data_IF_029635953203
#
_entry.id   IF_029635953203
#
_cell.length_a   1.000
_cell.length_b   1.000
_cell.length_c   1.000
_cell.angle_alpha   90.00
_cell.angle_beta   90.00
_cell.angle_gamma   90.00
#
_symmetry.space_group_name_H-M   'P 1'
#
loop_
_entity.id
_entity.type
_entity.pdbx_description
1 polymer ?
#
# COMPACT_ATOMS: atom_id res chain seq x y z
N UNK A 1 13.31 -20.01 6.59
CA UNK A 1 14.35 -19.48 7.58
C UNK A 1 13.36 -19.54 8.20
N UNK A 2 13.45 -19.86 10.08
CA UNK A 2 13.09 -19.88 10.88
C UNK A 2 13.64 -18.63 11.65
N UNK A 3 12.67 -17.76 11.92
CA UNK A 3 13.65 -16.40 12.30
C UNK A 3 13.07 -16.41 13.81
N UNK A 4 13.95 -16.02 14.91
CA UNK A 4 13.37 -15.77 16.39
C UNK A 4 13.06 -14.81 16.55
N UNK A 5 11.38 -14.66 16.46
CA UNK A 5 10.71 -13.56 16.53
C UNK A 5 10.81 -13.10 17.91
N UNK A 6 11.08 -14.39 18.70
CA UNK A 6 11.16 -13.30 20.69
C UNK A 6 11.74 -12.69 20.48
N UNK A 7 13.34 -12.77 20.21
CA UNK A 7 14.08 -11.58 19.94
C UNK A 7 13.76 -10.57 19.00
N UNK A 8 13.29 -10.55 18.30
CA UNK A 8 12.81 -9.51 16.88
C UNK A 8 11.63 -8.36 17.91
N UNK A 9 10.41 -8.86 18.28
CA UNK A 9 9.57 -8.25 19.18
C UNK A 9 10.00 -7.67 20.35
N UNK A 10 10.92 -8.38 21.23
CA UNK A 10 11.32 -7.79 22.18
C UNK A 10 12.32 -6.42 21.76
N UNK A 11 12.51 -6.34 20.72
CA UNK A 11 12.99 -4.21 20.14
C UNK A 11 12.02 -3.61 20.13
N UNK A 12 10.78 -3.75 19.62
CA UNK A 12 9.93 -3.35 19.56
C UNK A 12 8.97 -2.89 21.21
N UNK A 13 7.91 -1.91 21.01
CA UNK A 13 7.25 -1.45 22.09
C UNK A 13 6.03 -2.41 22.54
N UNK A 14 6.19 -3.66 22.69
CA UNK A 14 4.89 -4.58 22.91
C UNK A 14 5.64 -5.58 23.95
N UNK A 15 3.95 -5.41 24.90
CA UNK A 15 4.77 -5.69 26.68
C UNK A 15 3.85 -7.07 25.91
N UNK A 16 4.62 -7.90 27.22
CA UNK A 16 3.93 -9.38 27.34
C UNK A 16 5.19 -10.35 26.88
N UNK A 17 4.08 -11.74 26.86
CA UNK A 17 5.57 -12.58 26.56
C UNK A 17 4.66 -13.49 25.23
N UNK A 18 5.57 -13.53 23.70
CA UNK A 18 5.14 -14.27 22.98
C UNK A 18 4.83 -15.59 22.93
N UNK A 19 3.89 -16.04 22.53
CA UNK A 19 3.01 -17.00 21.80
C UNK A 19 3.26 -17.66 20.88
N UNK A 20 2.96 -17.16 20.19
CA UNK A 20 3.00 -17.94 18.71
C UNK A 20 3.25 -16.87 17.66
N UNK A 21 4.15 -17.00 16.95
CA UNK A 21 3.98 -15.98 15.35
C UNK A 21 4.29 -16.88 14.06
N UNK A 22 3.30 -16.83 13.30
CA UNK A 22 2.70 -17.94 11.81
C UNK A 22 2.85 -16.55 11.28
N UNK A 23 3.13 -17.42 10.06
CA UNK A 23 2.89 -17.20 8.58
C UNK A 23 1.36 -16.06 8.61
N UNK A 24 1.35 -15.25 8.39
CA UNK A 24 0.06 -14.86 7.91
C UNK A 24 -0.52 -13.83 6.25
N UNK A 25 -1.71 -13.94 5.97
CA UNK A 25 -1.87 -13.28 4.85
C UNK A 25 -1.29 -13.99 3.56
N UNK A 26 -1.82 -13.34 2.52
CA UNK A 26 -1.83 -13.70 1.25
C UNK A 26 -0.50 -12.42 0.40
N UNK A 27 0.05 -12.04 1.05
CA UNK A 27 0.97 -10.62 0.61
C UNK A 27 2.41 -11.47 -0.13
N UNK A 28 3.04 -10.95 -1.38
CA UNK A 28 3.37 -11.65 -2.08
C UNK A 28 5.01 -10.37 -2.20
N UNK A 29 5.05 -9.53 -1.39
CA UNK A 29 5.79 -8.36 -1.10
C UNK A 29 6.80 -8.62 -0.03
N UNK A 30 6.33 -8.44 0.93
CA UNK A 30 7.08 -8.87 2.57
C UNK A 30 6.51 -9.83 2.80
N UNK A 31 7.28 -10.29 3.94
CA UNK A 31 7.04 -11.14 4.59
C UNK A 31 6.07 -11.09 5.93
N UNK A 32 4.64 -11.41 6.11
CA UNK A 32 4.46 -11.21 7.17
C UNK A 32 3.91 -12.00 7.86
N UNK A 33 3.30 -12.06 9.01
CA UNK A 33 3.33 -12.95 10.33
C UNK A 33 2.11 -12.36 11.47
N UNK A 34 1.28 -12.91 11.69
CA UNK A 34 0.71 -13.31 13.34
C UNK A 34 1.31 -12.99 14.32
N UNK A 35 1.93 -12.26 15.19
CA UNK A 35 2.29 -12.90 16.40
C UNK A 35 1.32 -12.39 17.55
N UNK A 36 1.08 -13.73 18.62
CA UNK A 36 -0.23 -13.36 19.54
C UNK A 36 0.90 -13.29 20.91
N UNK A 37 0.72 -12.38 21.35
CA UNK A 37 1.28 -11.82 22.53
C UNK A 37 -0.02 -12.15 23.91
N UNK A 38 0.85 -13.25 25.07
CA UNK A 38 0.15 -12.59 26.48
C UNK A 38 0.68 -11.56 27.27
N UNK A 39 0.13 -10.51 27.26
CA UNK A 39 -0.22 -9.32 28.03
C UNK A 39 -1.06 -9.27 29.59
N UNK A 40 -0.97 -10.13 30.68
CA UNK A 40 -1.75 -9.53 32.29
C UNK A 40 -3.06 -10.23 31.53
N UNK A 41 -2.87 -11.76 30.99
CA UNK A 41 -3.80 -12.77 31.07
C UNK A 41 -4.61 -12.54 29.77
N UNK A 42 -4.40 -11.31 28.84
CA UNK A 42 -5.26 -11.19 27.59
C UNK A 42 -4.04 -11.46 26.54
N UNK A 43 -4.51 -11.94 25.61
CA UNK A 43 -4.18 -12.09 24.39
C UNK A 43 -4.31 -10.92 23.29
N UNK A 44 -2.97 -10.24 22.77
CA UNK A 44 -2.76 -9.04 22.23
C UNK A 44 -2.42 -9.49 20.31
N UNK A 45 -2.87 -9.10 19.41
CA UNK A 45 -2.03 -9.62 18.18
C UNK A 45 -1.50 -8.46 17.54
N UNK A 46 -0.17 -8.87 16.76
CA UNK A 46 0.21 -7.87 15.75
C UNK A 46 0.47 -8.45 14.77
N UNK A 47 0.91 -7.05 14.05
CA UNK A 47 1.37 -7.71 12.74
C UNK A 47 2.91 -7.27 12.16
N UNK A 48 3.72 -8.77 12.09
CA UNK A 48 5.28 -8.32 11.97
C UNK A 48 5.71 -8.74 10.86
N UNK A 49 6.39 -7.58 10.22
CA UNK A 49 6.50 -7.87 8.90
C UNK A 49 8.13 -7.54 8.47
N UNK A 50 8.59 -8.75 7.58
CA UNK A 50 10.27 -8.32 6.96
C UNK A 50 9.76 -7.97 6.03
N UNK A 51 10.45 -6.49 5.73
CA UNK A 51 10.47 -6.02 4.72
C UNK A 51 11.33 -6.43 3.63
N UNK A 52 11.02 -6.11 2.38
CA UNK A 52 11.77 -6.64 0.62
C UNK A 52 12.77 -5.60 0.42
N UNK A 53 13.77 -5.38 1.27
CA UNK A 53 14.94 -4.61 0.96
C UNK A 53 15.10 -4.71 -0.10
N UNK A 54 14.80 -5.53 -0.84
CA UNK A 54 15.56 -5.86 -2.59
C UNK A 54 14.58 -4.69 -3.37
N UNK A 55 14.10 -4.40 -3.08
CA UNK A 55 12.37 -3.87 -3.91
C UNK A 55 13.00 -2.09 -3.40
N UNK A 56 12.51 -1.94 -1.97
CA UNK A 56 12.88 -0.79 -0.98
C UNK A 56 14.26 -0.82 -0.88
N UNK A 57 14.89 -0.38 -1.24
CA UNK A 57 16.21 -0.54 -1.33
C UNK A 57 16.82 0.90 -0.39
N UNK A 58 15.92 1.43 0.39
CA UNK A 58 16.02 2.66 1.49
C UNK A 58 14.96 2.12 2.10
N UNK A 59 15.07 1.36 3.00
CA UNK A 59 14.13 1.35 4.13
C UNK A 59 13.91 2.17 5.12
N UNK A 60 15.18 3.54 5.51
CA UNK A 60 14.93 4.00 6.60
C UNK A 60 13.75 5.44 5.99
N UNK A 61 14.21 5.31 4.94
CA UNK A 61 13.06 6.27 4.01
C UNK A 61 11.88 6.17 4.15
N UNK A 62 11.65 4.51 3.71
CA UNK A 62 10.19 3.78 3.43
C UNK A 62 9.38 3.92 4.99
N UNK A 63 10.34 3.69 5.85
CA UNK A 63 9.42 3.75 7.49
C UNK A 63 9.39 5.25 7.67
N UNK A 64 10.18 5.59 7.18
CA UNK A 64 10.39 7.52 7.67
C UNK A 64 8.80 7.95 6.90
N UNK A 65 8.49 7.77 5.83
CA UNK A 65 7.23 8.46 5.21
C UNK A 65 5.98 7.27 5.80
N UNK A 66 5.96 6.29 6.02
CA UNK A 66 5.14 5.40 6.63
C UNK A 66 4.63 6.31 8.08
N UNK A 67 5.81 6.67 9.24
CA UNK A 67 5.47 6.96 10.58
C UNK A 67 5.53 8.73 10.58
N UNK A 68 5.78 8.93 9.64
CA UNK A 68 4.58 10.57 9.45
C UNK A 68 3.62 10.71 9.07
N UNK A 69 3.26 9.70 8.01
CA UNK A 69 1.78 10.00 7.44
C UNK A 69 0.79 9.10 8.77
N UNK A 70 1.69 7.93 9.21
CA UNK A 70 0.42 7.54 10.75
C UNK A 70 0.37 7.92 11.78
N UNK A 71 1.48 9.14 12.13
CA UNK A 71 1.62 10.33 13.04
C UNK A 71 0.50 11.29 13.29
N UNK A 72 0.64 11.99 11.67
CA UNK A 72 -0.16 13.03 11.31
C UNK A 72 -1.50 12.27 11.37
N UNK A 73 -1.85 11.38 10.87
CA UNK A 73 -3.75 10.70 10.92
C UNK A 73 -3.74 10.07 12.05
N UNK A 74 -3.08 9.69 12.95
CA UNK A 74 -2.91 9.45 14.47
C UNK A 74 -3.67 11.10 15.34
N UNK A 75 -3.14 12.20 14.90
CA UNK A 75 -3.23 13.40 15.81
C UNK A 75 -4.49 13.56 15.53
N UNK A 76 -5.28 13.62 13.95
CA UNK A 76 -6.14 14.16 13.55
C UNK A 76 -7.75 13.17 14.06
N UNK A 77 -7.29 11.82 13.88
CA UNK A 77 -8.55 11.16 14.01
C UNK A 77 -8.70 11.43 15.66
N UNK A 78 -7.21 11.83 17.08
CA UNK A 78 -7.69 12.11 17.97
C UNK A 78 -8.62 13.20 18.18
N UNK A 79 -7.81 14.30 17.50
CA UNK A 79 -8.58 15.49 17.50
C UNK A 79 -10.69 15.41 17.00
N UNK A 80 -10.33 14.64 16.45
CA UNK A 80 -11.98 14.18 15.93
C UNK A 80 -12.87 13.49 16.97
N UNK A 81 -11.91 12.65 17.79
CA UNK A 81 -12.54 11.99 19.24
C UNK A 81 -12.68 10.55 18.59
N UNK A 82 -11.77 9.77 17.29
CA UNK A 82 -11.85 8.60 16.98
C UNK A 82 -10.76 7.56 17.29
N UNK A 83 -10.69 6.55 17.19
CA UNK A 83 -10.34 5.61 18.20
C UNK A 83 -8.73 5.50 16.58
N UNK A 84 -7.60 6.06 17.14
CA UNK A 84 -6.34 5.64 16.03
C UNK A 84 -5.46 4.59 16.25
N UNK A 85 -5.91 3.72 17.12
CA UNK A 85 -5.67 2.39 17.20
C UNK A 85 -6.07 1.16 15.92
N UNK A 86 -7.60 2.00 15.38
CA UNK A 86 -8.64 1.19 15.16
C UNK A 86 -8.57 1.97 13.29
N UNK A 87 -8.59 3.15 13.18
CA UNK A 87 -9.35 4.02 12.11
C UNK A 87 -7.50 4.55 11.31
N UNK A 88 -6.46 4.47 12.08
CA UNK A 88 -5.33 4.15 10.90
C UNK A 88 -4.66 3.23 11.48
N UNK A 89 -3.38 2.59 10.03
CA UNK A 89 -2.71 1.88 10.15
C UNK A 89 -1.55 2.26 11.63
N UNK A 90 -1.42 1.05 12.84
CA UNK A 90 -0.68 1.43 14.21
C UNK A 90 0.37 1.03 14.60
N UNK A 91 1.16 2.05 13.64
CA UNK A 91 2.72 1.03 13.33
C UNK A 91 3.37 1.36 15.04
N UNK A 92 3.63 0.15 15.50
CA UNK A 92 4.52 -0.12 17.09
C UNK A 92 6.31 0.32 16.25
N UNK A 93 6.33 1.44 17.59
CA UNK A 93 7.69 1.70 17.39
C UNK A 93 8.76 0.98 18.21
N UNK A 94 10.10 0.78 18.42
CA UNK A 94 10.77 0.03 18.72
C UNK A 94 10.80 0.82 20.03
N UNK A 95 11.66 0.14 20.92
CA UNK A 95 12.28 0.95 22.51
C UNK A 95 12.41 2.22 22.49
N UNK A 96 13.40 2.23 20.91
CA UNK A 96 14.49 3.18 20.84
C UNK A 96 13.66 4.32 19.82
N UNK A 97 12.25 4.35 19.87
CA UNK A 97 11.39 4.97 18.99
C UNK A 97 11.62 5.16 17.59
N UNK A 98 12.44 4.32 17.15
CA UNK A 98 12.44 3.87 15.74
C UNK A 98 11.63 3.01 15.11
N UNK A 99 11.10 3.21 13.68
CA UNK A 99 9.60 2.74 13.14
C UNK A 99 10.56 1.17 12.34
N UNK A 100 11.49 0.92 12.66
CA UNK A 100 11.89 -0.72 12.45
C UNK A 100 13.32 -0.80 12.61
N UNK A 101 13.26 -2.50 12.51
CA UNK A 101 14.77 -2.93 13.32
C UNK A 101 15.26 -3.73 12.73
N UNK A 102 16.57 -3.70 12.26
CA UNK A 102 17.16 -4.20 11.35
C UNK A 102 18.30 -5.28 12.10
N UNK A 103 17.75 -6.83 12.14
CA UNK A 103 18.06 -7.64 12.42
C UNK A 103 19.31 -8.83 11.95
N UNK A 104 20.64 -8.05 12.34
CA UNK A 104 22.26 -8.67 11.89
C UNK A 104 21.36 -10.36 11.60
N UNK A 105 20.82 -11.05 12.79
CA UNK A 105 21.33 -12.73 12.60
C UNK A 105 20.37 -13.58 11.05
N UNK A 106 19.66 -12.71 10.57
CA UNK A 106 18.81 -13.22 9.60
C UNK A 106 18.81 -11.89 8.41
N UNK A 107 19.75 -10.98 8.32
CA UNK A 107 20.22 -9.91 7.43
C UNK A 107 18.68 -9.36 7.17
N UNK A 108 17.94 -8.76 7.63
CA UNK A 108 16.69 -8.30 7.36
C UNK A 108 15.87 -7.41 8.40
N UNK A 109 15.27 -6.40 7.85
CA UNK A 109 14.67 -5.19 8.36
C UNK A 109 13.23 -5.59 8.90
N UNK A 110 12.37 -5.34 10.23
CA UNK A 110 11.67 -5.91 10.50
C UNK A 110 10.42 -4.67 10.90
N UNK A 111 9.46 -4.56 10.82
CA UNK A 111 8.45 -3.80 11.53
C UNK A 111 7.28 -4.01 12.10
N UNK A 112 6.16 -3.56 12.87
CA UNK A 112 5.14 -4.44 13.62
C UNK A 112 3.93 -2.85 13.84
N UNK A 113 3.10 -3.77 13.50
CA UNK A 113 1.64 -2.88 13.62
C UNK A 113 0.94 -3.52 14.40
N UNK A 114 -0.07 -3.16 15.41
CA UNK A 114 -0.84 -4.06 15.67
C UNK A 114 -2.06 -4.15 15.48
N UNK A 115 -2.43 -5.39 15.50
CA UNK A 115 -3.55 -6.01 14.75
C UNK A 115 -4.71 -5.48 14.76
N UNK A 116 -5.75 -4.64 13.48
CA UNK A 116 -6.85 -4.17 13.99
C UNK A 116 -8.25 -5.52 13.68
N UNK A 117 -8.88 -5.38 15.10
CA UNK A 117 -9.81 -6.56 15.06
C UNK A 117 -10.89 -6.28 14.59
N UNK A 118 -11.86 -7.22 14.18
CA UNK A 118 -13.44 -7.54 13.91
C UNK A 118 -13.49 -5.95 12.33
N UNK A 119 -12.35 -6.44 11.93
CA UNK A 119 -12.13 -5.77 10.39
C UNK A 119 -11.39 -7.03 9.29
N UNK A 120 -12.21 -6.87 8.20
CA UNK A 120 -11.82 -7.66 6.55
C UNK A 120 -11.20 -7.17 6.00
N UNK A 121 -9.92 -7.05 5.03
CA UNK A 121 -9.79 -6.73 3.83
C UNK A 121 -9.96 -7.89 3.04
N UNK A 122 -10.97 -7.19 2.29
CA UNK A 122 -11.16 -8.30 1.08
C UNK A 122 -9.89 -8.31 -0.33
N UNK A 123 -10.12 -9.74 -1.03
CA UNK A 123 -8.94 -9.62 -1.83
C UNK A 123 -9.68 -9.41 -3.16
N UNK A 124 -11.19 -9.44 -3.23
CA UNK A 124 -11.77 -9.01 -4.19
C UNK A 124 -12.87 -8.33 -4.10
N UNK A 125 -13.59 -7.76 -5.41
CA UNK A 125 -14.98 -6.84 -4.74
C UNK A 125 -16.28 -8.37 -5.21
N UNK A 126 -16.54 -8.90 -3.88
CA UNK A 126 -17.62 -9.58 -4.30
C UNK A 126 -19.47 -9.00 -3.88
N UNK A 127 -19.10 -7.38 -4.00
CA UNK A 127 -20.47 -6.82 -4.11
C UNK A 127 -19.99 -5.34 -4.37
N UNK A 128 -20.84 -4.95 -5.08
CA UNK A 128 -20.75 -3.28 -5.11
C UNK A 128 -20.02 -2.37 -4.04
N UNK A 129 -20.79 -2.55 -2.79
CA UNK A 129 -20.50 -2.07 -1.56
C UNK A 129 -19.34 -2.09 -1.37
N UNK A 130 -18.27 -3.02 -1.76
CA UNK A 130 -17.40 -3.20 -0.81
C UNK A 130 -16.73 -2.23 -1.72
N UNK A 131 -16.79 -2.11 -3.17
CA UNK A 131 -15.91 -1.09 -4.22
C UNK A 131 -16.27 0.53 -3.58
N UNK A 132 -17.42 0.85 -3.26
CA UNK A 132 -18.15 2.02 -2.78
C UNK A 132 -17.42 2.64 -1.43
N UNK A 133 -17.13 1.44 -0.65
CA UNK A 133 -16.74 1.66 0.80
C UNK A 133 -15.19 1.86 0.50
N UNK A 134 -14.10 0.91 -0.01
CA UNK A 134 -13.41 1.14 -0.78
C UNK A 134 -12.79 2.85 -1.12
N UNK A 135 -13.70 3.16 -2.14
CA UNK A 135 -13.61 4.54 -2.51
C UNK A 135 -13.95 6.02 -1.84
N UNK A 136 -14.61 5.43 -0.65
CA UNK A 136 -14.79 6.32 0.61
C UNK A 136 -13.84 6.31 1.66
N UNK A 137 -13.16 4.76 1.78
CA UNK A 137 -11.97 4.97 2.42
C UNK A 137 -10.95 6.19 1.99
N UNK A 138 -10.18 5.66 0.51
CA UNK A 138 -9.11 6.28 0.09
C UNK A 138 -9.97 8.09 0.20
N UNK A 139 -10.94 8.28 -0.09
CA UNK A 139 -11.51 9.60 -0.21
C UNK A 139 -11.26 10.15 1.55
N UNK A 140 -11.33 9.54 2.30
CA UNK A 140 -11.14 10.00 3.58
C UNK A 140 -10.02 9.99 4.18
N UNK A 141 -9.07 9.03 3.66
CA UNK A 141 -7.50 9.33 3.90
C UNK A 141 -6.94 10.44 3.20
N UNK A 142 -7.41 10.79 1.76
CA UNK A 142 -6.52 11.66 1.24
C UNK A 142 -7.24 12.86 1.92
N UNK A 143 -8.64 13.25 2.34
CA UNK A 143 -8.63 14.24 3.17
C UNK A 143 -8.27 14.68 4.68
N UNK A 144 -8.41 13.08 5.05
CA UNK A 144 -7.58 13.48 6.43
C UNK A 144 -5.76 13.94 6.08
N UNK A 145 -5.04 13.43 5.12
CA UNK A 145 -3.51 14.32 4.75
C UNK A 145 -4.11 15.64 3.32
N UNK A 146 -4.98 15.96 3.59
CA UNK A 146 -5.25 17.04 2.26
C UNK A 146 -4.37 18.25 3.46
N UNK A 147 -3.42 18.68 4.71
CA UNK A 147 -2.98 19.51 4.81
C UNK A 147 -2.00 18.85 5.10
N UNK A 148 -1.17 17.56 5.26
CA UNK A 148 0.07 17.21 5.13
C UNK A 148 0.98 17.73 3.71
N UNK A 149 2.36 18.02 4.40
CA UNK A 149 2.83 19.12 3.70
C UNK A 149 4.02 17.33 2.40
N UNK A 150 3.74 17.29 1.79
CA UNK A 150 4.10 16.16 1.03
C UNK A 150 5.12 16.41 0.34
N UNK A 151 6.03 17.52 0.52
CA UNK A 151 7.11 17.51 0.24
C UNK A 151 7.89 17.00 1.80
N UNK A 152 7.64 16.76 2.58
CA UNK A 152 8.70 15.88 3.60
C UNK A 152 8.62 14.37 3.19
N UNK A 153 7.91 13.65 2.33
CA UNK A 153 7.87 12.69 2.47
C UNK A 153 9.32 11.96 0.94
N UNK A 154 9.56 10.77 1.13
CA UNK A 154 10.69 10.46 0.05
C UNK A 154 9.98 9.69 -0.83
N UNK A 155 10.43 10.10 -2.38
CA UNK A 155 9.46 9.20 -3.29
C UNK A 155 10.78 7.60 -3.43
N UNK A 156 10.45 6.95 -2.63
CA UNK A 156 10.82 5.32 -2.27
C UNK A 156 10.75 4.74 -3.33
N UNK A 157 9.74 4.53 -4.49
CA UNK A 157 10.32 3.78 -5.83
C UNK A 157 10.40 5.22 -6.91
N UNK A 158 11.41 5.43 -7.27
CA UNK A 158 11.30 6.24 -8.13
C UNK A 158 10.27 5.92 -9.72
N UNK A 159 10.18 7.26 -10.29
CA UNK A 159 9.58 7.10 -11.14
C UNK A 159 7.86 5.80 -11.34
N UNK A 160 7.85 5.55 -10.15
CA UNK A 160 6.61 4.62 -10.35
C UNK A 160 5.13 4.91 -11.27
N UNK A 161 4.96 6.15 -10.84
CA UNK A 161 3.40 6.83 -11.93
C UNK A 161 4.14 7.91 -13.13
N UNK A 162 5.12 7.79 -13.42
CA UNK A 162 5.72 8.35 -15.06
C UNK A 162 5.44 7.69 -15.67
N UNK A 163 4.55 8.18 -16.05
CA UNK A 163 4.21 7.19 -17.64
C UNK A 163 5.15 7.75 -18.87
N UNK A 164 5.68 8.95 -18.87
CA UNK A 164 6.69 9.11 -19.63
C UNK A 164 7.97 8.27 -19.71
N UNK A 165 8.70 8.28 -18.12
CA UNK A 165 9.46 6.88 -18.27
C UNK A 165 8.89 5.96 -18.89
N UNK A 166 7.41 5.15 -18.23
CA UNK A 166 6.96 3.96 -18.52
C UNK A 166 6.67 3.64 -20.56
N UNK A 167 6.90 4.75 -20.73
CA UNK A 167 6.70 4.80 -22.15
C UNK A 167 7.28 4.35 -23.05
N UNK A 168 8.90 5.31 -22.40
CA UNK A 168 10.19 4.90 -23.13
C UNK A 168 11.11 3.75 -22.75
N UNK A 169 10.54 3.31 -21.44
CA UNK A 169 10.60 1.84 -21.39
C UNK A 169 10.02 0.86 -22.36
N UNK A 170 8.67 0.93 -22.33
CA UNK A 170 7.79 0.11 -23.62
C UNK A 170 8.78 0.53 -25.13
N UNK A 171 8.65 1.66 -25.22
CA UNK A 171 9.50 1.49 -26.70
C UNK A 171 11.02 0.63 -26.29
N UNK A 172 11.78 0.48 -25.69
CA UNK A 172 13.17 -0.32 -25.39
C UNK A 172 12.69 -1.31 -25.62
N UNK A 173 11.70 -2.18 -24.41
CA UNK A 173 11.22 -3.16 -24.68
C UNK A 173 10.90 -3.78 -25.78
N UNK A 174 9.94 -3.28 -26.68
CA UNK A 174 9.39 -3.31 -28.05
C UNK A 174 10.78 -3.53 -28.74
N UNK A 175 11.64 -2.44 -29.23
CA UNK A 175 12.96 -2.63 -29.44
C UNK A 175 13.66 -3.89 -29.85
N UNK A 176 13.50 -4.37 -28.53
CA UNK A 176 14.35 -5.21 -27.73
C UNK A 176 14.19 -7.12 -28.27
N UNK A 177 12.66 -6.54 -28.15
CA UNK A 177 11.55 -7.91 -28.03
C UNK A 177 11.89 -9.43 -28.31
N UNK A 178 13.16 -9.43 -27.00
CA UNK A 178 13.38 -10.52 -26.06
C UNK A 178 13.04 -11.87 -26.42
N UNK A 179 11.57 -11.85 -26.15
CA UNK A 179 10.40 -13.03 -25.98
C UNK A 179 9.67 -13.32 -27.70
N UNK A 180 10.18 -12.47 -28.55
CA UNK A 180 9.66 -12.37 -30.08
C UNK A 180 8.29 -12.38 -30.30
N UNK A 181 7.33 -11.51 -28.88
CA UNK A 181 5.96 -12.38 -29.09
C UNK A 181 5.14 -10.81 -29.22
N UNK A 182 5.89 -9.39 -29.84
CA UNK A 182 5.97 -8.43 -30.38
C UNK A 182 4.46 -8.73 -31.41
N UNK A 183 4.70 -9.55 -32.07
CA UNK A 183 3.90 -9.67 -33.44
C UNK A 183 3.19 -10.28 -33.14
N UNK A 184 2.71 -10.79 -31.87
CA UNK A 184 1.02 -11.09 -31.50
C UNK A 184 0.46 -9.82 -30.47
N UNK A 185 0.87 -8.86 -30.62
CA UNK A 185 0.22 -8.01 -29.51
C UNK A 185 0.48 -6.85 -30.83
N UNK A 186 0.08 -6.44 -31.99
CA UNK A 186 -0.17 -5.35 -32.52
C UNK A 186 -0.58 -4.81 -32.08
N UNK A 187 -1.93 -4.93 -31.71
CA UNK A 187 -2.94 -4.23 -31.90
C UNK A 187 -2.69 -3.16 -30.18
N UNK A 188 -2.32 -3.47 -29.12
CA UNK A 188 -1.65 -3.41 -28.14
C UNK A 188 -0.82 -2.09 -28.00
N UNK A 189 -0.15 -2.64 -28.73
CA UNK A 189 1.48 -1.84 -29.08
C UNK A 189 0.48 -0.54 -29.91
N UNK A 190 0.28 -0.69 -30.98
CA UNK A 190 -0.75 0.29 -31.54
C UNK A 190 -1.42 1.68 -30.55
N UNK A 191 -2.54 0.99 -29.71
CA UNK A 191 -3.02 1.11 -28.71
C UNK A 191 -2.34 2.29 -27.75
N UNK A 192 -1.36 1.40 -27.45
CA UNK A 192 -0.14 2.17 -26.42
C UNK A 192 0.51 3.41 -27.28
N UNK A 193 1.05 3.11 -28.83
CA UNK A 193 1.86 4.37 -29.91
C UNK A 193 0.94 5.63 -30.04
N UNK A 194 -0.51 5.35 -30.04
CA UNK A 194 -1.21 6.42 -30.31
C UNK A 194 -1.85 7.14 -29.09
N UNK A 195 -1.23 6.79 -27.83
CA UNK A 195 -1.41 7.68 -26.62
C UNK A 195 -0.21 8.37 -26.56
N UNK A 196 1.03 8.12 -26.77
CA UNK A 196 1.98 8.58 -26.23
C UNK A 196 2.00 10.23 -26.00
N UNK A 197 1.05 10.96 -26.50
CA UNK A 197 1.01 12.51 -26.07
C UNK A 197 0.48 12.87 -24.95
N UNK A 198 -0.22 11.83 -24.82
CA UNK A 198 -1.08 11.93 -22.95
C UNK A 198 -0.28 11.31 -21.86
N UNK A 199 0.86 10.52 -22.07
CA UNK A 199 1.93 9.98 -21.36
C UNK A 199 2.39 10.76 -20.40
N UNK A 200 2.61 12.16 -20.74
CA UNK A 200 3.22 13.59 -20.03
C UNK A 200 2.48 14.06 -19.43
N UNK A 201 0.98 13.70 -19.97
CA UNK A 201 -0.03 15.07 -19.23
C UNK A 201 -0.08 15.40 -17.43
N UNK A 202 0.05 13.99 -16.60
CA UNK A 202 0.13 14.80 -14.81
C UNK A 202 1.38 14.64 -14.82
N UNK A 203 2.51 14.40 -15.46
CA UNK A 203 3.87 14.74 -14.81
C UNK A 203 4.13 15.89 -14.87
N UNK A 204 4.13 16.68 -16.23
CA UNK A 204 4.02 18.25 -16.46
C UNK A 204 3.10 18.94 -16.20
N UNK A 205 1.85 18.59 -15.09
CA UNK A 205 0.82 20.07 -14.57
C UNK A 205 1.77 19.64 -13.14
N UNK A 206 1.94 18.49 -12.56
CA UNK A 206 2.73 18.09 -11.59
C UNK A 206 3.94 19.38 -11.51
N UNK A 207 4.76 19.12 -12.54
CA UNK A 207 6.31 20.29 -12.88
C UNK A 207 5.93 21.22 -13.31
N UNK A 208 5.07 21.57 -13.97
CA UNK A 208 4.58 23.29 -13.64
C UNK A 208 4.07 23.68 -12.46
N UNK A 209 3.92 23.14 -11.83
CA UNK A 209 3.06 23.55 -10.45
C UNK A 209 1.65 23.57 -10.81
N UNK A 210 0.69 23.21 -12.16
CA UNK A 210 -0.46 23.71 -12.35
C UNK A 210 -1.53 22.51 -11.41
N UNK A 211 -0.94 21.75 -11.40
CA UNK A 211 -1.38 20.54 -10.24
C UNK A 211 -0.76 20.27 -8.99
N UNK A 212 -1.63 20.94 -7.85
CA UNK A 212 -0.92 20.34 -6.66
C UNK A 212 -0.11 19.01 -6.54
N UNK A 213 1.38 18.76 -5.42
CA UNK A 213 1.44 17.46 -5.06
C UNK A 213 0.76 17.29 -3.72
N UNK A 214 0.54 16.33 -3.55
CA UNK A 214 -0.70 15.49 -2.34
C UNK A 214 0.31 14.37 -1.92
N UNK A 215 -0.24 13.77 -1.08
CA UNK A 215 0.48 12.50 -0.50
C UNK A 215 -0.17 11.28 -1.07
N UNK A 216 -0.18 10.32 -1.78
CA UNK A 216 -0.68 9.60 -2.59
C UNK A 216 -0.38 8.41 -2.09
N UNK A 217 -1.57 7.23 -2.15
CA UNK A 217 -0.96 5.57 -1.40
C UNK A 217 -0.68 4.84 -2.24
N UNK A 218 -0.95 5.43 -3.74
CA UNK A 218 -0.41 4.44 -4.95
C UNK A 218 -0.58 3.11 -5.39
N UNK A 219 -1.47 2.51 -4.66
CA UNK A 219 -1.91 1.16 -4.88
C UNK A 219 -3.28 1.19 -3.83
N UNK A 220 -4.20 1.74 -4.39
CA UNK A 220 -5.60 2.06 -3.67
C UNK A 220 -6.57 1.06 -4.18
N UNK A 221 -5.88 -0.16 -4.17
CA UNK A 221 -6.72 -1.47 -4.00
C UNK A 221 -7.38 -1.85 -2.82
N UNK A 222 -8.81 -2.60 -3.32
CA UNK A 222 -9.89 -3.28 -1.87
C UNK A 222 -8.60 -3.44 -0.92
N UNK A 223 -8.07 -4.34 -1.30
CA UNK A 223 -7.19 -5.29 -0.13
C UNK A 223 -6.69 -4.40 0.46
N UNK A 224 -6.20 -3.52 0.57
CA UNK A 224 -5.62 -2.46 1.78
C UNK A 224 -6.80 -1.36 2.03
N UNK A 225 -7.99 -1.83 2.30
CA UNK A 225 -8.94 -1.47 2.87
C UNK A 225 -9.64 -2.32 4.03
N UNK A 226 -9.23 -2.06 5.35
CA UNK A 226 -10.27 -2.44 6.44
C UNK A 226 -11.47 -2.19 6.57
N UNK A 227 -12.78 -3.10 6.05
CA UNK A 227 -14.11 -2.64 5.92
C UNK A 227 -14.38 -3.42 7.85
N UNK A 228 -15.44 -3.06 8.28
CA UNK A 228 -16.28 -3.03 9.80
C UNK A 228 -16.60 -4.68 9.29
N UNK A 229 -16.58 -5.70 10.72
CA UNK A 229 -16.99 -6.61 9.92
C UNK A 229 -18.83 -6.92 9.93
N UNK A 230 -19.11 -6.00 11.12
CA UNK A 230 -20.57 -5.68 11.32
C UNK A 230 -21.45 -4.85 10.67
N UNK A 231 -20.70 -3.66 10.35
CA UNK A 231 -21.44 -1.99 9.68
C UNK A 231 -20.83 -2.23 8.45
N UNK A 232 -20.09 -2.97 7.86
CA UNK A 232 -19.24 -3.03 6.30
C UNK A 232 -18.58 -1.81 5.71
N UNK A 233 -18.46 -0.75 6.57
CA UNK A 233 -18.03 0.56 6.95
C UNK A 233 -16.60 0.83 6.85
N UNK A 234 -15.61 1.85 6.06
CA UNK A 234 -14.17 1.70 6.43
C UNK A 234 -13.71 1.88 7.75
N UNK A 235 -12.85 0.82 7.79
CA UNK A 235 -12.15 1.36 8.95
C UNK A 235 -10.62 2.31 9.08
N UNK A 236 -9.79 1.28 8.12
CA UNK A 236 -8.68 1.83 7.90
C UNK A 236 -8.08 1.31 6.76
N UNK A 237 -7.51 2.44 5.87
CA UNK A 237 -5.94 2.75 4.63
C UNK A 237 -4.91 1.56 5.24
N UNK A 238 -4.92 0.59 4.60
CA UNK A 238 -3.29 -0.19 5.22
C UNK A 238 -2.48 -0.10 4.40
N UNK A 239 -1.26 -0.86 4.02
CA UNK A 239 -0.12 -1.01 3.17
C UNK A 239 0.53 0.48 2.51
N UNK A 240 0.89 0.93 3.52
CA UNK A 240 1.84 1.98 3.06
C UNK A 240 3.30 2.04 2.28
N UNK A 241 3.18 0.85 1.69
CA UNK A 241 4.45 0.93 1.58
C UNK A 241 5.18 1.73 0.26
N UNK A 242 3.82 2.45 -0.51
CA UNK A 242 4.12 3.36 -1.62
C UNK A 242 3.60 4.34 -1.47
N UNK A 243 3.42 5.27 0.26
CA UNK A 243 3.23 6.18 -0.07
C UNK A 243 4.77 7.25 -0.22
N UNK A 244 4.28 7.69 -0.96
CA UNK A 244 4.89 9.02 -1.93
C UNK A 244 4.49 10.28 -1.92
N UNK A 245 5.11 11.07 -2.51
CA UNK A 245 4.21 12.52 -3.07
C UNK A 245 3.77 12.65 -4.70
N UNK A 246 2.66 12.81 -5.08
CA UNK A 246 2.31 11.89 -6.43
C UNK A 246 0.75 13.36 -6.28
N UNK A 247 0.26 12.98 -7.47
CA UNK A 247 -1.15 13.74 -7.81
C UNK A 247 -2.08 12.76 -7.66
N UNK A 248 -3.23 13.13 -6.74
CA UNK A 248 -4.38 12.30 -6.63
C UNK A 248 -5.14 11.42 -7.57
N UNK A 249 -5.13 11.65 -8.65
CA UNK A 249 -4.99 10.98 -9.75
C UNK A 249 -4.47 9.78 -10.34
N UNK A 250 -3.81 9.75 -9.40
CA UNK A 250 -2.57 8.45 -9.50
C UNK A 250 -3.27 7.25 -8.74
N UNK A 251 -4.31 7.60 -7.30
CA UNK A 251 -4.93 7.15 -6.59
C UNK A 251 -6.04 6.51 -7.15
N UNK A 252 -6.73 7.75 -7.58
CA UNK A 252 -8.16 7.46 -8.36
C UNK A 252 -7.84 6.82 -9.52
N UNK A 253 -6.98 6.58 -10.57
CA UNK A 253 -6.87 5.74 -11.54
C UNK A 253 -6.52 4.40 -11.47
N UNK A 254 -5.79 3.87 -10.24
CA UNK A 254 -5.42 3.01 -9.72
C UNK A 254 -7.02 2.35 -9.20
N UNK A 255 -7.62 3.07 -8.00
CA UNK A 255 -8.89 2.37 -7.30
C UNK A 255 -9.34 1.94 -9.02
N UNK A 256 -9.90 2.67 -9.79
CA UNK A 256 -10.61 2.80 -10.68
C UNK A 256 -10.18 1.29 -11.99
N UNK A 257 -8.91 1.59 -11.96
CA UNK A 257 -7.96 -0.16 -12.74
C UNK A 257 -8.73 -1.43 -12.30
N UNK A 258 -8.44 -1.39 -10.38
CA UNK A 258 -8.30 -2.35 -9.83
C UNK A 258 -10.18 -2.77 -9.58
N UNK A 259 -10.57 -1.72 -8.94
CA UNK A 259 -12.21 -2.24 -8.49
C UNK A 259 -13.31 -2.35 -9.88
N UNK A 260 -13.53 -1.57 -11.03
CA UNK A 260 -14.03 -1.96 -11.82
C UNK A 260 -13.32 -3.67 -12.80
N UNK A 261 -12.51 -4.03 -12.48
CA UNK A 261 -12.29 -5.27 -13.22
C UNK A 261 -13.10 -6.58 -12.38
N UNK A 262 -13.80 -7.17 -13.18
CA UNK A 262 -14.22 -8.55 -11.91
C UNK A 262 -13.35 -9.76 -11.62
N UNK A 263 -12.28 -9.59 -12.84
CA UNK A 263 -10.69 -10.33 -12.66
C UNK A 263 -9.74 -10.79 -11.09
N UNK A 264 -9.26 -11.60 -11.23
CA UNK A 264 -8.06 -11.02 -10.25
C UNK A 264 -7.15 -10.42 -11.40
N UNK A 265 -6.22 -9.69 -10.59
CA UNK A 265 -5.29 -8.69 -10.99
C UNK A 265 -4.09 -9.51 -11.73
N UNK A 266 -3.72 -10.90 -11.63
CA UNK A 266 -3.06 -11.27 -12.28
C UNK A 266 -3.51 -12.47 -13.16
N UNK A 267 -4.87 -12.26 -13.64
CA UNK A 267 -5.87 -13.14 -14.97
C UNK A 267 -4.75 -13.62 -15.63
N UNK A 268 -4.45 -14.65 -15.85
CA UNK A 268 -4.09 -15.53 -17.32
C UNK A 268 -4.53 -15.41 -18.59
N UNK A 269 -6.17 -15.28 -18.18
CA UNK A 269 -7.05 -15.82 -19.65
C UNK A 269 -7.71 -14.27 -19.94
N UNK A 270 -7.00 -13.53 -20.51
CA UNK A 270 -7.46 -11.87 -20.38
C UNK A 270 -8.82 -11.55 -21.31
N UNK A 271 -9.55 -12.52 -21.79
CA UNK A 271 -10.87 -12.85 -21.84
C UNK A 271 -11.85 -12.72 -21.05
N UNK A 272 -11.88 -12.92 -19.37
CA UNK A 272 -12.27 -12.66 -18.50
C UNK A 272 -11.96 -11.29 -17.78
N UNK A 273 -10.81 -10.08 -18.24
CA UNK A 273 -10.43 -9.19 -18.19
C UNK A 273 -11.44 -7.95 -18.76
N UNK A 274 -11.84 -7.87 -17.92
CA UNK A 274 -13.29 -6.68 -18.48
C UNK A 274 -12.90 -5.14 -17.56
N UNK A 275 -13.94 -4.28 -18.02
CA UNK A 275 -14.29 -2.93 -17.33
C UNK A 275 -16.01 -2.70 -17.02
N UNK A 276 -16.38 -3.13 -15.56
CA UNK A 276 -17.20 -2.92 -15.09
C UNK A 276 -17.60 -1.51 -15.48
N UNK A 277 -18.38 -0.93 -15.97
CA UNK A 277 -19.08 0.74 -16.23
C UNK A 277 -19.80 1.14 -14.91
N UNK A 278 -20.59 0.46 -14.55
CA UNK A 278 -21.41 0.05 -13.65
C UNK A 278 -20.69 0.56 -11.81
N UNK A 279 -20.13 0.04 -11.98
CA UNK A 279 -18.91 0.25 -10.66
C UNK A 279 -17.93 1.43 -10.95
N UNK A 280 -18.22 1.93 -11.78
CA UNK A 280 -17.00 3.44 -11.92
C UNK A 280 -18.28 4.32 -11.33
#
# INVERSE_FOLDING_TARGET
>A
MDYNFEKIISKFDVEGKLISCERYGEGHINETYLAIVENNGKEVKYIVQKINSKLFTNVEALMNNIKLVTEFNREKIIKAGGNPDRECLPLVCTKEGKAYHYCKCCDGYFRVYKFITDATAYQVVEKPEHFYQSAVAFGNFANLLAEFDATQLYEVLPNFHNTEVRFENFIKSLEADKAGRAKDVQKEIQFVLDRKDYCGRIVNLLKSGEMPTKVTHNDTKLNNVMLDDKTGEPVAVIDLDTIMPGSICYDFGDSIRFGCNPAAEDEKDVSKVNFDINLF
#
